data_IF_147311937267
#
_entry.id   IF_147311937267
#
_cell.length_a   1.000
_cell.length_b   1.000
_cell.length_c   1.000
_cell.angle_alpha   90.00
_cell.angle_beta   90.00
_cell.angle_gamma   90.00
#
_symmetry.space_group_name_H-M   'P 1'
#
loop_
_entity.id
_entity.type
_entity.pdbx_description
1 polymer ?
#
# COMPACT_ATOMS: atom_id res chain seq x y z
N UNK A 1 20.47 -8.99 1.52
CA UNK A 1 21.29 -9.05 0.21
C UNK A 1 21.83 -10.60 0.51
N UNK A 2 22.20 -11.05 -0.44
CA UNK A 2 23.11 -12.65 -0.65
C UNK A 2 24.43 -11.98 -0.66
N UNK A 3 25.55 -13.15 0.21
CA UNK A 3 26.80 -13.12 0.36
C UNK A 3 27.56 -13.85 -0.73
N UNK A 4 29.00 -13.28 -1.52
CA UNK A 4 29.41 -14.27 -2.65
C UNK A 4 30.22 -14.93 -1.71
N UNK A 5 30.48 -16.06 -1.55
CA UNK A 5 31.98 -16.91 -1.10
C UNK A 5 32.98 -17.24 -2.12
N UNK A 6 33.81 -16.66 -2.54
CA UNK A 6 34.85 -17.04 -3.07
C UNK A 6 35.27 -18.34 -2.40
N UNK A 7 35.85 -19.49 -2.91
CA UNK A 7 36.19 -20.75 -2.05
C UNK A 7 37.91 -20.93 -2.80
N UNK A 8 38.21 -21.25 -2.14
CA UNK A 8 39.86 -22.14 -2.60
C UNK A 8 40.19 -23.68 -2.17
N UNK A 9 40.67 -24.20 -2.77
CA UNK A 9 40.35 -25.69 -3.03
C UNK A 9 41.90 -25.50 -2.50
N UNK A 10 42.06 -26.02 -0.76
CA UNK A 10 43.11 -26.01 -0.04
C UNK A 10 43.60 -27.45 -0.06
N UNK A 11 43.39 -28.28 -0.76
CA UNK A 11 44.13 -29.71 -0.45
C UNK A 11 45.21 -29.68 -1.44
N UNK A 12 45.98 -29.27 -2.44
CA UNK A 12 47.09 -29.00 -3.40
C UNK A 12 48.06 -28.04 -2.50
N UNK A 13 47.36 -26.62 -2.19
CA UNK A 13 48.14 -25.62 -1.66
C UNK A 13 47.34 -25.08 -0.44
N UNK A 14 48.16 -24.51 0.66
CA UNK A 14 47.58 -23.86 1.10
C UNK A 14 47.90 -22.62 1.64
N UNK A 15 46.72 -21.28 1.77
CA UNK A 15 47.10 -20.33 2.11
C UNK A 15 47.46 -19.90 2.92
N UNK A 16 49.18 -18.90 2.51
CA UNK A 16 49.26 -18.61 4.43
C UNK A 16 48.97 -16.71 4.23
N UNK A 17 48.46 -16.80 3.48
CA UNK A 17 47.89 -14.68 3.65
C UNK A 17 46.90 -14.73 2.65
N UNK A 18 45.80 -13.25 2.91
CA UNK A 18 44.94 -13.12 2.20
C UNK A 18 45.36 -11.71 2.48
N UNK A 19 45.33 -10.61 1.14
CA UNK A 19 44.99 -9.53 1.87
C UNK A 19 44.24 -8.44 0.82
N UNK A 20 43.68 -7.29 1.02
CA UNK A 20 42.35 -6.89 0.14
C UNK A 20 43.23 -5.23 -0.42
N UNK A 21 42.91 -5.25 -1.56
CA UNK A 21 43.34 -3.61 -1.87
C UNK A 21 42.40 -3.24 -3.10
N UNK A 22 41.80 -1.77 -2.82
CA UNK A 22 41.07 -1.16 -3.43
C UNK A 22 41.82 -0.48 -4.71
N UNK A 23 41.33 -0.68 -5.74
CA UNK A 23 41.93 0.27 -6.68
C UNK A 23 41.53 0.42 -8.00
N UNK A 24 40.83 2.10 -8.13
CA UNK A 24 40.08 2.47 -8.65
C UNK A 24 38.88 1.99 -9.05
N UNK A 25 38.46 1.00 -9.86
CA UNK A 25 37.15 0.74 -9.84
C UNK A 25 36.66 -0.88 -9.76
N UNK A 26 38.29 -1.50 -8.65
CA UNK A 26 38.32 -3.11 -8.70
C UNK A 26 38.70 -2.96 -7.21
N UNK A 27 38.12 -4.59 -6.59
CA UNK A 27 38.51 -4.77 -5.31
C UNK A 27 39.39 -6.17 -5.39
N UNK A 28 40.32 -5.88 -5.11
CA UNK A 28 41.08 -7.11 -5.72
C UNK A 28 41.07 -7.47 -4.12
N UNK A 29 41.22 -9.37 -4.61
CA UNK A 29 41.85 -10.19 -3.47
C UNK A 29 42.86 -10.75 -3.57
N UNK A 30 44.29 -10.48 -2.87
CA UNK A 30 45.47 -11.30 -3.09
C UNK A 30 45.51 -11.97 -2.00
N UNK A 31 46.10 -13.43 -2.81
CA UNK A 31 45.94 -14.70 -1.68
C UNK A 31 47.40 -15.18 -2.37
N UNK A 32 48.10 -15.75 -0.98
CA UNK A 32 49.67 -15.95 -1.34
C UNK A 32 49.67 -17.29 -0.86
N UNK A 33 50.15 -18.54 -1.81
CA UNK A 33 50.12 -20.02 -1.14
C UNK A 33 51.55 -20.38 -0.69
N UNK A 34 51.78 -21.00 0.05
CA UNK A 34 52.74 -21.63 0.77
C UNK A 34 53.63 -22.18 -0.06
N UNK A 35 53.35 -22.55 -1.44
CA UNK A 35 54.33 -23.24 -2.42
C UNK A 35 53.83 -22.76 -3.74
N UNK A 36 54.58 -22.89 -4.22
CA UNK A 36 54.33 -22.46 -5.89
C UNK A 36 53.29 -21.57 -6.26
N UNK A 37 52.61 -21.98 -7.15
CA UNK A 37 51.62 -21.09 -7.80
C UNK A 37 50.01 -21.65 -7.96
N UNK A 38 48.57 -20.35 -8.07
CA UNK A 38 47.83 -21.47 -7.73
C UNK A 38 47.22 -21.16 -9.02
N UNK A 39 45.99 -22.57 -8.96
CA UNK A 39 45.67 -22.80 -10.48
C UNK A 39 44.36 -22.01 -10.45
N UNK A 40 43.59 -20.91 -11.26
CA UNK A 40 42.46 -20.76 -11.16
C UNK A 40 41.61 -21.43 -11.58
N UNK A 41 41.63 -22.96 -11.43
CA UNK A 41 40.66 -24.16 -11.55
C UNK A 41 40.35 -24.13 -9.73
N UNK A 42 41.38 -24.47 -8.81
CA UNK A 42 41.25 -24.23 -8.07
C UNK A 42 40.13 -23.13 -6.82
N UNK A 43 39.94 -22.06 -7.42
CA UNK A 43 38.66 -21.02 -7.63
C UNK A 43 37.57 -21.76 -7.41
N UNK A 44 36.15 -21.44 -6.67
CA UNK A 44 35.03 -21.64 -7.12
C UNK A 44 33.93 -20.02 -6.23
N UNK A 45 33.13 -19.80 -7.49
CA UNK A 45 31.75 -18.64 -6.64
C UNK A 45 31.21 -19.42 -6.43
N UNK A 46 31.00 -19.45 -5.20
CA UNK A 46 29.53 -20.40 -4.29
C UNK A 46 28.45 -19.15 -4.26
N UNK A 47 27.32 -19.25 -4.51
CA UNK A 47 26.49 -18.62 -4.53
C UNK A 47 25.99 -18.71 -2.51
N UNK A 48 26.20 -17.66 -1.15
CA UNK A 48 26.15 -18.11 0.17
C UNK A 48 24.43 -18.23 0.25
N UNK A 49 24.58 -19.10 1.25
CA UNK A 49 22.74 -19.01 1.73
C UNK A 49 21.86 -17.60 1.95
N UNK A 50 21.35 -17.61 1.84
CA UNK A 50 20.61 -16.01 2.15
C UNK A 50 20.74 -15.63 3.47
N UNK A 51 21.02 -14.92 4.41
CA UNK A 51 20.91 -14.46 5.76
C UNK A 51 19.25 -14.72 6.62
N UNK A 52 18.48 -15.12 5.67
CA UNK A 52 16.81 -15.07 6.29
C UNK A 52 16.94 -16.62 6.07
N UNK A 53 16.61 -17.05 7.25
CA UNK A 53 15.95 -19.03 7.20
C UNK A 53 14.50 -18.78 7.22
N UNK A 54 13.89 -17.98 7.25
CA UNK A 54 12.66 -18.02 6.68
C UNK A 54 11.62 -16.25 6.60
N UNK A 55 10.68 -16.28 5.54
CA UNK A 55 10.12 -15.17 4.95
C UNK A 55 8.71 -14.80 5.57
N UNK A 56 8.11 -14.24 5.98
CA UNK A 56 6.78 -14.07 6.66
C UNK A 56 6.08 -12.82 5.76
N UNK A 57 5.16 -13.37 4.67
CA UNK A 57 4.48 -12.27 4.06
C UNK A 57 3.01 -12.29 5.07
N UNK A 58 2.52 -10.93 5.08
CA UNK A 58 0.65 -10.35 5.75
C UNK A 58 0.56 -9.72 5.05
N UNK A 59 -0.87 -10.20 5.16
CA UNK A 59 -1.72 -9.47 4.05
C UNK A 59 -1.37 -9.07 2.61
N UNK A 60 -1.18 -10.36 1.79
CA UNK A 60 -0.62 -10.46 0.74
C UNK A 60 -1.58 -11.56 0.03
N UNK A 61 -2.48 -10.96 -1.18
CA UNK A 61 -3.41 -12.64 -2.16
C UNK A 61 -1.92 -13.12 -2.59
N UNK A 62 -1.02 -12.39 -3.06
CA UNK A 62 -0.11 -12.89 -3.98
C UNK A 62 1.36 -12.37 -4.02
N UNK A 63 2.33 -12.95 -4.61
CA UNK A 63 3.68 -12.55 -4.24
C UNK A 63 4.18 -11.20 -4.95
N UNK A 64 3.20 -11.11 -6.40
CA UNK A 64 3.07 -9.73 -6.96
C UNK A 64 3.07 -8.40 -6.23
N UNK A 65 2.16 -8.41 -5.59
CA UNK A 65 1.48 -7.24 -4.28
C UNK A 65 2.55 -6.96 -3.95
N UNK A 66 4.07 -7.80 -3.30
CA UNK A 66 4.79 -7.43 -2.55
C UNK A 66 5.71 -5.93 -3.12
N UNK A 67 5.80 -6.24 -5.06
CA UNK A 67 5.98 -4.89 -5.81
C UNK A 67 7.62 -5.17 -5.90
N UNK A 68 8.10 -3.91 -5.94
CA UNK A 68 9.72 -3.87 -6.09
C UNK A 68 10.43 -4.93 -5.36
N UNK A 69 9.63 -5.36 -4.16
CA UNK A 69 10.27 -5.94 -2.73
C UNK A 69 10.57 -7.70 -3.52
N UNK A 70 9.50 -8.06 -3.89
CA UNK A 70 9.78 -9.68 -5.07
C UNK A 70 10.52 -9.00 -5.87
N UNK A 71 10.57 -8.48 -6.76
CA UNK A 71 10.74 -8.34 -8.29
C UNK A 71 12.53 -7.99 -7.77
N UNK A 72 12.91 -7.57 -7.07
CA UNK A 72 14.14 -7.55 -7.04
C UNK A 72 14.98 -8.07 -6.05
N UNK A 73 14.07 -9.39 -5.37
CA UNK A 73 14.55 -10.50 -4.28
C UNK A 73 13.58 -12.17 -4.66
N UNK A 74 13.55 -11.92 -6.50
CA UNK A 74 12.90 -12.99 -6.51
C UNK A 74 13.79 -14.00 -6.23
N UNK A 75 14.73 -14.43 -5.71
CA UNK A 75 15.40 -15.96 -5.81
C UNK A 75 15.22 -16.39 -4.09
N UNK A 76 15.34 -14.81 -3.08
CA UNK A 76 14.90 -15.14 -1.73
C UNK A 76 13.85 -16.10 -1.57
N UNK A 77 12.44 -15.12 -2.24
CA UNK A 77 11.59 -16.07 -2.49
C UNK A 77 11.33 -17.27 -2.83
N UNK A 78 12.04 -17.96 -3.60
CA UNK A 78 12.27 -19.53 -4.23
C UNK A 78 13.17 -19.95 -3.28
N UNK A 79 14.23 -19.59 -2.69
CA UNK A 79 14.83 -20.45 -1.86
C UNK A 79 14.50 -20.32 -0.53
N UNK A 80 13.94 -19.34 0.21
CA UNK A 80 13.57 -19.29 1.52
C UNK A 80 12.32 -19.65 2.30
N UNK A 81 11.80 -20.95 2.97
CA UNK A 81 10.68 -20.96 3.28
C UNK A 81 9.61 -19.90 3.39
N UNK A 82 8.70 -19.48 3.02
CA UNK A 82 7.78 -18.70 3.19
C UNK A 82 6.58 -18.89 4.24
N UNK A 83 5.76 -18.32 5.18
CA UNK A 83 4.86 -18.28 5.54
C UNK A 83 3.85 -17.12 5.46
N UNK A 84 2.35 -17.73 4.94
CA UNK A 84 1.69 -16.63 4.39
C UNK A 84 0.53 -16.76 5.46
N UNK A 85 0.43 -14.95 5.76
CA UNK A 85 -0.84 -14.88 6.59
C UNK A 85 -1.97 -13.96 6.05
N UNK A 86 -2.70 -14.36 5.44
CA UNK A 86 -3.73 -13.70 5.02
C UNK A 86 -5.36 -13.97 5.42
N UNK A 87 -6.57 -12.84 5.29
CA UNK A 87 -7.51 -13.21 4.85
C UNK A 87 -8.22 -13.08 3.59
N UNK A 88 -7.71 -12.54 2.77
CA UNK A 88 -8.27 -12.31 1.22
C UNK A 88 -8.78 -13.82 0.45
N UNK A 89 -10.16 -13.99 0.01
CA UNK A 89 -10.73 -15.15 -0.57
C UNK A 89 -9.92 -15.40 -2.09
N UNK A 90 -8.97 -14.41 -2.43
CA UNK A 90 -7.92 -14.98 -3.83
C UNK A 90 -6.90 -14.99 -3.65
N UNK A 91 -6.51 -15.41 -2.57
CA UNK A 91 -5.05 -15.80 -2.18
C UNK A 91 -4.49 -17.12 -2.63
N UNK A 92 -3.41 -17.03 -3.64
CA UNK A 92 -2.70 -18.09 -4.30
C UNK A 92 -2.21 -19.22 -3.48
N UNK A 93 -2.43 -19.20 -1.93
CA UNK A 93 -1.73 -20.14 -0.81
C UNK A 93 -0.18 -20.09 -1.83
N UNK A 94 0.61 -19.35 -1.67
CA UNK A 94 2.27 -19.56 -2.49
C UNK A 94 3.03 -19.86 -1.32
N UNK A 95 2.53 -19.13 -0.10
CA UNK A 95 3.77 -20.00 1.24
C UNK A 95 3.77 -21.52 1.13
N UNK A 96 4.70 -22.06 1.51
CA UNK A 96 4.99 -23.45 2.53
C UNK A 96 4.05 -23.98 3.89
N UNK A 97 4.05 -23.08 4.39
CA UNK A 97 2.81 -22.68 5.14
C UNK A 97 2.09 -21.29 5.30
N UNK A 98 0.71 -21.56 4.96
CA UNK A 98 -0.82 -20.72 4.63
C UNK A 98 -1.97 -20.36 5.95
N UNK A 99 -1.74 -19.28 6.55
CA UNK A 99 -2.45 -19.39 7.61
C UNK A 99 -3.84 -18.37 7.08
N UNK A 100 -4.39 -18.87 6.02
CA UNK A 100 -5.31 -17.69 5.52
C UNK A 100 -6.79 -18.21 6.19
N UNK A 101 -7.45 -17.76 6.60
CA UNK A 101 -8.78 -17.42 6.87
C UNK A 101 -9.55 -16.12 6.54
N UNK A 102 -10.35 -16.81 5.65
CA UNK A 102 -11.17 -15.39 4.81
C UNK A 102 -12.61 -15.08 5.61
N UNK A 103 -12.74 -15.45 6.95
CA UNK A 103 -13.93 -15.14 7.80
C UNK A 103 -13.20 -14.66 8.79
N UNK A 104 -12.08 -14.36 8.60
CA UNK A 104 -11.13 -13.25 9.79
C UNK A 104 -11.69 -11.59 9.30
N UNK A 105 -11.97 -10.95 10.00
CA UNK A 105 -11.89 -9.28 9.75
C UNK A 105 -10.63 -8.66 9.14
N UNK A 106 -9.70 -9.14 10.02
CA UNK A 106 -8.10 -9.06 9.17
C UNK A 106 -7.12 -10.18 9.55
N UNK A 107 -5.58 -10.01 8.47
CA UNK A 107 -4.61 -10.96 9.12
C UNK A 107 -4.03 -10.17 10.62
N UNK A 108 -4.52 -9.30 11.57
CA UNK A 108 -4.56 -8.67 12.69
C UNK A 108 -5.20 -9.94 13.58
N UNK A 109 -5.96 -10.50 12.91
CA UNK A 109 -7.33 -10.97 13.56
C UNK A 109 -6.47 -12.66 13.98
N UNK A 110 -5.81 -13.32 12.49
CA UNK A 110 -5.37 -14.49 12.27
C UNK A 110 -3.65 -14.63 13.28
N UNK A 111 -3.14 -13.43 13.70
CA UNK A 111 -2.30 -13.39 14.34
C UNK A 111 -2.37 -12.98 15.74
N UNK A 112 -3.41 -12.53 16.14
CA UNK A 112 -3.92 -12.32 17.53
C UNK A 112 -3.97 -13.66 18.06
N UNK A 113 -4.47 -14.71 17.21
CA UNK A 113 -4.71 -16.20 17.72
C UNK A 113 -3.88 -16.94 17.76
N UNK A 114 -2.75 -16.95 16.61
CA UNK A 114 -1.80 -17.46 16.57
C UNK A 114 -0.98 -17.07 18.07
N UNK A 115 -0.82 -15.84 18.56
CA UNK A 115 0.28 -15.45 19.43
C UNK A 115 -1.13 -15.99 20.81
N UNK A 116 -1.85 -15.95 21.13
CA UNK A 116 -3.05 -16.70 22.19
C UNK A 116 -2.40 -18.01 22.37
N UNK A 117 -2.38 -18.49 21.22
CA UNK A 117 -1.82 -20.46 21.39
C UNK A 117 -0.78 -20.78 21.96
N UNK A 118 0.26 -19.50 22.04
CA UNK A 118 1.30 -19.71 23.16
C UNK A 118 1.32 -19.41 24.22
N UNK A 119 0.17 -18.64 24.78
CA UNK A 119 0.00 -18.26 25.94
C UNK A 119 0.06 -16.55 26.74
N UNK A 120 -0.63 -16.39 27.49
CA UNK A 120 -1.17 -14.92 27.77
C UNK A 120 0.26 -14.08 27.47
N UNK A 121 0.98 -14.60 28.23
CA UNK A 121 2.30 -13.83 28.60
C UNK A 121 3.41 -13.09 27.67
N UNK A 122 2.90 -13.55 25.73
CA UNK A 122 3.79 -13.40 24.88
C UNK A 122 2.83 -12.22 24.38
N UNK A 123 2.19 -11.49 24.70
CA UNK A 123 1.23 -10.85 24.20
C UNK A 123 1.50 -9.66 25.00
N UNK A 124 2.47 -8.64 25.00
CA UNK A 124 2.89 -7.44 25.62
C UNK A 124 2.05 -6.30 24.94
N UNK A 125 2.25 -5.09 25.77
CA UNK A 125 1.66 -3.89 25.57
C UNK A 125 2.03 -3.56 23.96
N UNK A 126 2.96 -3.36 23.12
CA UNK A 126 3.53 -3.08 21.99
C UNK A 126 2.79 -3.76 20.96
N UNK A 127 2.98 -5.27 21.31
CA UNK A 127 2.39 -6.36 20.30
C UNK A 127 0.87 -6.31 20.33
N UNK A 128 0.50 -5.81 21.49
CA UNK A 128 -1.49 -5.65 21.69
C UNK A 128 -1.81 -4.28 20.90
N UNK A 129 -0.99 -3.03 20.82
CA UNK A 129 -1.21 -2.05 20.18
C UNK A 129 -0.94 -2.06 18.39
N UNK A 130 -0.11 -2.87 18.42
CA UNK A 130 0.04 -3.18 16.95
C UNK A 130 -0.80 -4.00 16.67
N UNK A 131 -1.40 -5.03 17.32
CA UNK A 131 -2.48 -5.73 16.90
C UNK A 131 -3.58 -5.41 16.43
N UNK A 132 -4.29 -4.30 17.61
CA UNK A 132 -5.36 -3.73 17.43
C UNK A 132 -5.36 -2.77 16.66
N UNK A 133 -4.20 -2.07 16.14
CA UNK A 133 -3.58 -1.28 14.75
C UNK A 133 -4.38 -2.26 13.86
N UNK A 134 -4.18 -3.02 13.77
CA UNK A 134 -4.55 -4.04 12.42
C UNK A 134 -5.90 -3.83 12.23
N UNK A 135 -6.32 -4.27 13.40
CA UNK A 135 -8.06 -4.44 13.77
C UNK A 135 -9.00 -3.03 13.38
N UNK A 136 -8.35 -2.02 13.87
CA UNK A 136 -8.94 -0.53 13.52
C UNK A 136 -9.05 -0.11 12.13
N UNK A 137 -7.66 -0.52 11.80
CA UNK A 137 -7.11 -0.17 9.89
C UNK A 137 -8.30 -1.12 9.39
N UNK A 138 -8.32 -2.30 9.40
CA UNK A 138 -8.92 -3.24 8.61
C UNK A 138 -10.30 -3.00 8.44
N UNK A 139 -10.89 -2.61 9.35
CA UNK A 139 -12.84 -2.60 10.08
C UNK A 139 -13.04 -1.07 10.14
N UNK A 140 -12.34 0.08 9.89
CA UNK A 140 -12.39 1.58 10.01
C UNK A 140 -13.17 2.16 11.27
N UNK A 141 -12.69 1.19 11.89
CA UNK A 141 -13.02 1.52 13.41
C UNK A 141 -13.98 0.82 13.67
N UNK A 142 -14.10 -0.75 13.76
CA UNK A 142 -15.63 -1.82 13.72
C UNK A 142 -16.62 -1.26 13.09
N UNK A 143 -16.71 -0.10 11.93
CA UNK A 143 -17.48 0.82 11.17
C UNK A 143 -17.88 -0.48 9.85
N UNK A 144 -16.64 -0.96 9.29
CA UNK A 144 -16.71 -1.94 7.94
C UNK A 144 -17.60 -3.51 8.25
N UNK A 145 -18.39 -3.35 6.97
CA UNK A 145 -19.06 -5.44 7.04
C UNK A 145 -18.48 -6.52 8.02
N UNK A 146 -17.32 -6.30 7.58
CA UNK A 146 -16.39 -7.14 8.17
C UNK A 146 -15.78 -7.38 9.52
N UNK A 147 -16.46 -6.71 10.04
CA UNK A 147 -16.53 -6.19 11.89
C UNK A 147 -17.88 -7.48 11.97
N UNK A 148 -16.64 -8.74 12.99
CA UNK A 148 -17.02 -9.67 13.64
C UNK A 148 -17.49 -9.38 14.99
N UNK A 149 -18.45 -10.06 15.95
CA UNK A 149 -18.16 -10.41 16.95
C UNK A 149 -17.16 -10.64 18.01
N UNK A 150 -16.28 -12.03 16.97
CA UNK A 150 -14.96 -12.33 17.38
C UNK A 150 -13.81 -11.34 17.27
N UNK A 151 -14.05 -10.29 16.04
CA UNK A 151 -12.91 -9.39 15.81
C UNK A 151 -13.36 -8.17 16.99
N UNK A 152 -14.29 -8.00 17.38
CA UNK A 152 -14.79 -7.03 18.67
C UNK A 152 -13.91 -7.97 20.29
N UNK A 153 -14.57 -9.04 19.99
CA UNK A 153 -14.11 -9.76 21.71
C UNK A 153 -12.70 -9.84 21.53
N UNK A 154 -11.52 -10.20 20.65
CA UNK A 154 -10.36 -9.98 20.50
C UNK A 154 -9.83 -8.85 20.16
N UNK A 155 -10.44 -7.93 20.26
CA UNK A 155 -10.03 -6.38 20.20
C UNK A 155 -10.11 -5.75 21.89
N UNK A 156 -11.06 -6.15 22.25
CA UNK A 156 -11.82 -6.13 23.71
C UNK A 156 -10.08 -6.91 24.49
N UNK A 157 -9.86 -8.01 24.52
CA UNK A 157 -8.57 -8.73 25.18
C UNK A 157 -7.53 -7.51 25.12
N UNK A 158 -7.26 -6.95 23.76
CA UNK A 158 -6.25 -6.81 23.53
C UNK A 158 -5.56 -5.34 24.46
N UNK A 159 -7.07 -4.43 24.46
CA UNK A 159 -7.42 -3.48 25.61
C UNK A 159 -7.07 -3.95 26.94
N UNK A 160 -7.37 -5.19 27.23
CA UNK A 160 -6.99 -5.87 28.48
C UNK A 160 -5.35 -5.30 28.57
N UNK A 161 -4.69 -6.60 27.33
CA UNK A 161 -3.23 -6.33 27.76
C UNK A 161 -2.65 -4.93 27.10
N UNK A 162 -3.26 -3.99 27.56
CA UNK A 162 -2.90 -2.51 27.79
C UNK A 162 -2.67 -1.68 26.29
N UNK A 163 -3.33 -2.53 24.98
CA UNK A 163 -3.57 -1.36 23.88
C UNK A 163 -4.43 -0.42 24.05
N UNK A 164 -4.22 1.02 23.64
CA UNK A 164 -5.11 2.57 23.76
C UNK A 164 -5.75 2.48 22.25
N UNK A 165 -7.11 2.03 22.17
CA UNK A 165 -7.93 2.15 21.08
C UNK A 165 -7.72 3.89 20.76
N UNK A 166 -8.05 4.96 21.78
CA UNK A 166 -8.11 6.10 21.43
C UNK A 166 -7.12 6.74 21.19
N UNK A 167 -5.67 6.34 21.41
CA UNK A 167 -4.25 6.71 21.07
C UNK A 167 -4.62 6.42 19.42
N UNK A 168 -4.53 5.23 19.03
CA UNK A 168 -4.55 4.16 17.41
C UNK A 168 -5.15 5.15 16.46
N UNK A 169 -6.96 5.62 17.14
CA UNK A 169 -7.60 6.04 16.64
C UNK A 169 -7.12 7.68 16.33
N UNK A 170 -6.45 8.01 16.90
CA UNK A 170 -5.95 9.50 16.81
C UNK A 170 -4.77 9.51 16.08
N UNK A 171 -4.07 8.61 16.04
CA UNK A 171 -2.93 8.66 15.20
C UNK A 171 -3.65 7.96 13.51
N UNK A 172 -4.49 7.40 13.69
CA UNK A 172 -4.85 7.05 11.99
C UNK A 172 -5.97 8.03 11.20
N UNK A 173 -6.90 8.25 11.91
CA UNK A 173 -7.86 9.16 11.77
C UNK A 173 -8.05 10.51 12.11
N UNK A 174 -6.93 10.97 13.23
CA UNK A 174 -7.11 12.77 13.00
C UNK A 174 -5.68 13.16 13.13
N UNK A 175 -4.59 12.83 12.56
CA UNK A 175 -3.72 13.53 12.34
C UNK A 175 -3.92 14.09 11.11
N UNK A 176 -5.05 14.17 10.25
CA UNK A 176 -4.87 14.95 8.99
C UNK A 176 -4.32 16.67 8.91
N UNK A 177 -3.05 16.94 8.30
CA UNK A 177 -2.39 17.76 8.10
C UNK A 177 -3.07 18.71 8.08
N UNK A 178 -3.27 19.72 8.64
CA UNK A 178 -4.00 21.33 8.35
C UNK A 178 -4.59 21.96 7.00
N UNK A 179 -3.73 21.85 5.99
CA UNK A 179 -3.55 22.14 4.81
C UNK A 179 -4.84 21.21 4.00
N UNK A 180 -4.86 19.73 4.15
CA UNK A 180 -5.91 19.22 3.78
C UNK A 180 -7.40 19.58 4.87
N UNK A 181 -7.64 19.46 5.67
CA UNK A 181 -9.08 20.30 6.46
C UNK A 181 -9.36 21.23 5.69
N UNK A 182 -8.07 22.06 5.45
CA UNK A 182 -8.70 23.57 4.84
C UNK A 182 -9.20 23.62 3.43
N UNK A 183 -8.47 22.70 2.45
CA UNK A 183 -8.65 22.34 1.32
C UNK A 183 -10.51 21.76 1.44
N UNK A 184 -10.47 20.57 2.19
CA UNK A 184 -11.68 19.56 2.02
C UNK A 184 -12.66 20.40 2.45
N UNK A 185 -12.39 21.88 3.54
CA UNK A 185 -13.74 22.48 3.70
C UNK A 185 -14.43 23.71 2.64
N UNK A 186 -13.43 23.83 2.10
CA UNK A 186 -13.25 24.91 0.76
C UNK A 186 -14.08 24.20 -0.61
N UNK A 187 -13.78 22.65 -0.53
CA UNK A 187 -14.45 21.55 -1.47
C UNK A 187 -15.68 21.21 -0.97
N UNK A 188 -16.04 20.93 0.11
CA UNK A 188 -17.54 21.10 0.55
C UNK A 188 -18.35 21.85 0.45
N UNK A 189 -17.75 23.35 0.69
CA UNK A 189 -18.61 24.67 0.58
C UNK A 189 -19.11 24.58 -1.04
N UNK A 190 -18.47 24.29 -1.53
CA UNK A 190 -18.64 24.01 -3.27
C UNK A 190 -19.21 22.80 -3.65
N UNK A 191 -19.76 21.73 -2.91
CA UNK A 191 -20.60 20.57 -3.66
C UNK A 191 -21.68 20.63 -3.99
N UNK A 192 -21.57 19.84 -5.02
CA UNK A 192 -23.11 19.84 -6.06
C UNK A 192 -23.39 18.38 -6.08
N UNK A 193 -24.54 18.03 -5.85
CA UNK A 193 -25.22 16.76 -5.75
C UNK A 193 -26.16 16.57 -6.84
N UNK A 194 -26.32 15.36 -7.62
CA UNK A 194 -27.23 15.04 -8.38
C UNK A 194 -28.10 13.52 -7.96
N UNK A 195 -29.10 13.91 -7.48
CA UNK A 195 -29.97 12.27 -6.99
C UNK A 195 -29.83 11.36 -7.66
N UNK A 196 -30.42 11.97 -8.98
CA UNK A 196 -30.35 10.74 -10.15
C UNK A 196 -29.60 10.14 -10.68
N UNK A 197 -28.64 11.04 -10.61
CA UNK A 197 -27.38 10.04 -11.48
C UNK A 197 -26.23 9.60 -9.77
N UNK A 198 -26.70 9.81 -9.07
CA UNK A 198 -26.24 9.76 -7.75
C UNK A 198 -24.29 10.18 -7.53
N UNK A 199 -24.41 11.34 -8.27
CA UNK A 199 -23.22 12.04 -8.97
C UNK A 199 -22.95 13.14 -7.66
N UNK A 200 -21.92 13.06 -7.34
CA UNK A 200 -21.25 14.50 -6.49
C UNK A 200 -20.36 14.86 -7.05
N UNK A 201 -20.00 15.83 -7.15
CA UNK A 201 -18.96 16.72 -7.55
C UNK A 201 -18.45 18.15 -7.02
N UNK A 202 -17.59 18.62 -6.70
CA UNK A 202 -17.15 20.14 -6.54
C UNK A 202 -15.78 20.47 -7.20
N UNK A 203 -15.65 22.08 -6.89
CA UNK A 203 -14.66 22.87 -7.88
C UNK A 203 -13.67 23.18 -6.94
N UNK A 204 -12.12 23.43 -7.41
CA UNK A 204 -11.69 23.80 -6.68
C UNK A 204 -10.58 24.69 -7.32
N UNK A 205 -10.30 26.09 -7.01
CA UNK A 205 -9.80 27.21 -7.72
C UNK A 205 -8.85 26.87 -7.25
N UNK A 206 -8.02 27.76 -7.95
CA UNK A 206 -6.49 28.37 -7.95
C UNK A 206 -6.42 28.67 -6.39
N UNK A 207 -7.08 29.76 -5.77
CA UNK A 207 -7.44 30.38 -4.62
C UNK A 207 -7.86 29.38 -3.46
N UNK A 208 -8.42 28.41 -3.34
CA UNK A 208 -8.78 27.17 -2.64
C UNK A 208 -7.38 26.53 -2.39
N UNK A 209 -6.21 26.13 -3.40
CA UNK A 209 -4.71 25.72 -2.97
C UNK A 209 -3.85 26.78 -2.27
N UNK A 210 -4.00 28.07 -2.40
CA UNK A 210 -3.25 29.06 -2.17
C UNK A 210 -3.53 29.16 -0.87
N UNK A 211 -5.06 29.40 -0.44
CA UNK A 211 -5.65 29.52 1.29
C UNK A 211 -5.79 28.66 1.47
N UNK A 212 -5.36 27.39 1.23
CA UNK A 212 -5.06 25.97 2.24
C UNK A 212 -3.63 25.78 2.43
N UNK A 213 -2.99 26.30 1.63
CA UNK A 213 -1.56 25.73 1.43
C UNK A 213 -1.60 23.96 0.65
N UNK A 214 -2.19 23.86 0.00
CA UNK A 214 -2.64 22.65 -0.14
C UNK A 214 -1.80 22.44 -1.84
N UNK A 215 -1.69 21.13 -2.37
CA UNK A 215 -1.60 21.34 -3.67
C UNK A 215 -2.72 19.85 -4.28
N UNK A 216 -1.73 19.71 -5.89
CA UNK A 216 -2.89 18.78 -6.56
C UNK A 216 -2.46 17.25 -6.16
N UNK A 217 -1.50 17.40 -5.49
CA UNK A 217 -1.37 15.99 -4.87
C UNK A 217 -1.92 15.95 -3.74
N UNK A 218 -2.90 16.57 -3.25
CA UNK A 218 -3.75 15.83 -2.23
C UNK A 218 -4.70 15.98 -2.67
N UNK A 219 -5.28 15.98 -3.82
CA UNK A 219 -6.29 15.80 -3.77
C UNK A 219 -6.81 14.27 -3.96
N UNK A 220 -5.95 13.08 -4.52
CA UNK A 220 -6.52 11.42 -4.02
C UNK A 220 -7.49 11.49 -2.61
N UNK A 221 -6.41 11.83 -1.83
CA UNK A 221 -6.40 12.26 -0.41
C UNK A 221 -8.17 12.56 0.02
N UNK A 222 -8.53 13.90 -0.60
CA UNK A 222 -9.82 14.65 -0.59
C UNK A 222 -10.98 13.94 -1.03
N UNK A 223 -10.13 12.99 -2.32
CA UNK A 223 -11.62 12.21 -2.85
C UNK A 223 -12.09 11.24 -2.42
N UNK A 224 -10.96 10.36 -1.60
CA UNK A 224 -11.01 9.57 -0.76
C UNK A 224 -12.25 9.57 0.99
N UNK A 225 -12.23 11.19 1.12
CA UNK A 225 -13.09 11.82 2.05
C UNK A 225 -14.47 12.33 1.86
N UNK A 226 -14.64 12.18 0.52
CA UNK A 226 -15.65 12.98 -0.64
C UNK A 226 -16.81 11.57 -0.49
N UNK A 227 -16.00 10.51 -0.69
CA UNK A 227 -16.55 8.94 -1.39
C UNK A 227 -17.27 8.70 0.40
N UNK A 228 -16.60 8.86 1.40
CA UNK A 228 -16.45 7.94 2.93
C UNK A 228 -17.96 8.72 3.25
N UNK A 229 -18.05 10.60 3.32
CA UNK A 229 -19.24 11.27 3.62
C UNK A 229 -20.29 11.25 2.93
N UNK A 230 -20.65 10.74 1.73
CA UNK A 230 -21.62 10.67 0.43
C UNK A 230 -21.86 9.40 0.25
N UNK A 231 -22.43 8.87 0.95
CA UNK A 231 -22.85 6.91 0.95
C UNK A 231 -23.91 7.26 -0.13
N UNK A 232 -24.37 7.97 -0.23
CA UNK A 232 -25.51 7.72 -1.55
C UNK A 232 -24.85 8.16 -2.64
N UNK A 233 -23.70 8.82 -2.54
CA UNK A 233 -23.26 8.71 -3.71
C UNK A 233 -22.64 7.44 -4.76
N UNK A 234 -22.51 7.38 -6.28
CA UNK A 234 -22.08 6.48 -6.97
C UNK A 234 -20.47 7.36 -7.55
N UNK A 235 -20.63 8.33 -7.85
CA UNK A 235 -19.34 9.00 -8.72
C UNK A 235 -19.28 10.25 -8.13
N UNK A 236 -18.27 10.46 -7.83
CA UNK A 236 -17.45 11.55 -7.27
C UNK A 236 -16.63 12.24 -8.25
N UNK A 237 -16.25 13.35 -8.65
CA UNK A 237 -15.86 14.38 -9.16
C UNK A 237 -15.20 15.51 -8.69
N UNK A 238 -13.94 15.95 -9.00
CA UNK A 238 -13.18 16.92 -8.47
C UNK A 238 -12.54 17.98 -9.49
N UNK A 239 -13.02 19.24 -9.64
CA UNK A 239 -12.60 19.61 -10.92
C UNK A 239 -11.71 20.91 -10.64
N UNK A 240 -10.59 20.91 -10.79
CA UNK A 240 -9.29 22.17 -10.46
C UNK A 240 -8.43 22.50 -11.44
N UNK A 241 -7.93 24.17 -11.17
CA UNK A 241 -7.68 24.68 -12.44
C UNK A 241 -6.15 23.90 -12.92
N UNK A 242 -5.35 23.14 -13.17
CA UNK A 242 -3.96 22.99 -13.75
C UNK A 242 -3.31 24.13 -14.60
N UNK A 243 -3.81 24.88 -15.38
CA UNK A 243 -2.99 26.27 -15.97
C UNK A 243 -4.73 26.88 -15.74
N UNK A 244 -4.29 28.61 -16.12
CA UNK A 244 -5.14 29.13 -16.38
C UNK A 244 -5.83 29.00 -17.56
N UNK A 245 -5.53 28.24 -17.93
CA UNK A 245 -6.55 27.92 -19.45
C UNK A 245 -7.07 26.53 -19.67
N UNK A 246 -6.45 25.35 -18.81
CA UNK A 246 -6.45 24.41 -18.13
C UNK A 246 -7.13 23.98 -17.08
N UNK A 247 -8.35 23.07 -17.50
CA UNK A 247 -8.94 22.22 -16.38
C UNK A 247 -8.53 20.50 -15.90
N UNK A 248 -8.46 20.11 -15.17
CA UNK A 248 -8.38 18.42 -14.79
C UNK A 248 -9.50 18.31 -13.63
N UNK A 249 -10.32 17.18 -14.45
CA UNK A 249 -11.08 16.65 -13.71
C UNK A 249 -10.69 15.30 -13.50
N UNK A 250 -10.95 14.94 -12.12
CA UNK A 250 -10.80 13.78 -11.35
C UNK A 250 -11.90 12.83 -10.70
N UNK A 251 -11.84 11.89 -11.45
CA UNK A 251 -12.98 11.06 -11.17
C UNK A 251 -12.96 9.68 -10.91
N UNK A 252 -14.23 9.05 -9.47
CA UNK A 252 -13.61 8.06 -8.72
C UNK A 252 -15.23 7.34 -9.00
N UNK A 253 -14.88 6.15 -8.78
CA UNK A 253 -16.71 5.25 -8.90
C UNK A 253 -15.97 3.91 -7.79
N UNK A 254 -16.91 3.21 -7.52
CA UNK A 254 -16.25 1.96 -7.09
C UNK A 254 -16.88 1.07 -8.13
N UNK A 255 -17.85 1.58 -8.52
CA UNK A 255 -18.18 0.03 -10.09
C UNK A 255 -17.14 0.75 -11.21
N UNK A 256 -16.20 -0.91 -11.33
CA UNK A 256 -15.81 -0.86 -12.34
C UNK A 256 -16.01 -0.95 -13.91
N UNK A 257 -17.97 -1.08 -14.34
CA UNK A 257 -18.13 -1.16 -15.55
C UNK A 257 -18.56 0.36 -15.70
N UNK A 258 -18.67 1.43 -14.59
CA UNK A 258 -19.12 2.99 -14.79
C UNK A 258 -17.77 3.35 -15.09
N UNK A 259 -16.66 3.06 -14.74
CA UNK A 259 -15.63 3.27 -14.35
C UNK A 259 -14.83 3.23 -16.33
N UNK A 260 -15.11 2.04 -16.95
CA UNK A 260 -14.87 1.71 -18.31
C UNK A 260 -15.24 2.23 -19.47
N UNK A 261 -17.03 2.64 -18.95
CA UNK A 261 -17.89 3.26 -19.72
C UNK A 261 -17.43 5.09 -20.13
N UNK A 262 -16.92 5.73 -18.52
CA UNK A 262 -16.59 6.85 -18.61
C UNK A 262 -15.26 7.30 -19.25
N UNK A 263 -14.37 5.93 -19.02
CA UNK A 263 -12.70 5.94 -19.67
C UNK A 263 -12.83 5.97 -20.93
N UNK A 264 -14.12 4.59 -21.57
CA UNK A 264 -14.28 4.89 -23.15
C UNK A 264 -14.70 6.55 -23.98
N UNK A 265 -15.54 7.54 -22.97
CA UNK A 265 -16.05 8.73 -24.05
C UNK A 265 -14.80 9.99 -23.55
N UNK A 266 -14.44 9.80 -22.61
CA UNK A 266 -13.57 10.37 -22.09
C UNK A 266 -11.88 10.15 -22.18
N UNK A 267 -11.00 11.00 -22.81
CA UNK A 267 -9.75 11.02 -23.45
C UNK A 267 -9.00 10.86 -21.98
N UNK A 268 -8.67 10.48 -21.10
CA UNK A 268 -8.21 10.81 -20.26
C UNK A 268 -6.96 9.26 -19.52
N UNK A 269 -6.27 9.53 -18.45
CA UNK A 269 -5.30 8.34 -17.62
C UNK A 269 -5.97 7.64 -16.41
N UNK A 270 -5.91 6.27 -16.42
CA UNK A 270 -6.08 5.90 -14.54
C UNK A 270 -5.06 5.70 -13.63
N UNK A 271 -4.78 6.68 -12.49
CA UNK A 271 -3.81 6.30 -11.87
C UNK A 271 -4.26 6.05 -10.26
N UNK A 272 -4.18 5.33 -9.56
CA UNK A 272 -4.41 5.39 -7.76
C UNK A 272 -6.14 4.77 -7.67
N UNK A 273 -6.56 4.37 -9.23
CA UNK A 273 -7.95 4.22 -8.88
C UNK A 273 -8.68 5.39 -9.51
N UNK A 274 -8.12 6.60 -9.41
CA UNK A 274 -8.70 8.19 -10.21
C UNK A 274 -8.71 7.54 -11.70
N UNK A 275 -9.60 8.03 -12.45
CA UNK A 275 -9.38 9.08 -13.84
C UNK A 275 -9.20 10.39 -13.77
N UNK A 276 -7.81 10.79 -14.41
CA UNK A 276 -7.67 12.15 -14.80
C UNK A 276 -7.95 12.55 -15.92
N UNK A 277 -8.50 13.60 -16.43
CA UNK A 277 -9.06 13.82 -17.55
C UNK A 277 -8.67 15.54 -17.69
N UNK A 278 -7.58 16.07 -18.56
CA UNK A 278 -7.59 17.21 -19.08
C UNK A 278 -8.42 17.63 -19.87
N UNK A 279 -8.73 18.80 -19.87
CA UNK A 279 -9.83 19.43 -20.48
C UNK A 279 -9.39 21.28 -20.48
N UNK A 280 -9.81 21.84 -21.60
CA UNK A 280 -9.13 22.80 -22.40
C UNK A 280 -10.44 23.98 -22.01
N UNK A 281 -10.63 24.09 -20.79
CA UNK A 281 -11.70 25.52 -20.37
C UNK A 281 -11.56 25.19 -18.95
N UNK A 282 -11.60 26.91 -18.67
CA UNK A 282 -10.85 27.74 -17.28
C UNK A 282 -12.06 27.41 -16.18
N UNK A 283 -13.60 27.57 -16.93
CA UNK A 283 -14.33 28.14 -15.89
C UNK A 283 -15.17 26.48 -15.14
N UNK A 284 -14.45 26.00 -14.17
CA UNK A 284 -14.80 25.25 -13.68
C UNK A 284 -16.45 24.54 -13.18
N UNK A 285 -17.38 25.82 -12.74
CA UNK A 285 -18.75 25.43 -13.01
C UNK A 285 -19.19 25.06 -14.00
N UNK A 286 -18.92 25.62 -14.82
CA UNK A 286 -19.57 25.38 -16.24
C UNK A 286 -18.82 24.08 -16.63
N UNK A 287 -17.96 23.74 -16.83
CA UNK A 287 -17.07 22.34 -17.22
C UNK A 287 -17.87 21.45 -15.98
N UNK A 288 -17.99 21.42 -14.99
CA UNK A 288 -18.31 20.82 -13.62
C UNK A 288 -19.87 20.46 -14.28
N UNK A 289 -20.57 21.09 -14.54
CA UNK A 289 -22.09 21.20 -15.19
C UNK A 289 -22.67 19.76 -16.36
N UNK A 290 -21.70 20.69 -17.35
CA UNK A 290 -21.87 20.05 -18.58
C UNK A 290 -20.76 18.93 -17.97
N UNK A 291 -19.67 18.45 -17.68
CA UNK A 291 -19.11 16.93 -17.31
C UNK A 291 -20.45 16.00 -16.27
N UNK A 292 -20.99 16.36 -15.31
CA UNK A 292 -21.94 15.83 -14.79
C UNK A 292 -23.50 15.16 -15.79
N UNK A 293 -23.80 16.30 -16.39
CA UNK A 293 -24.68 16.08 -17.54
C UNK A 293 -24.26 14.97 -18.91
N UNK A 294 -23.00 15.28 -19.00
CA UNK A 294 -22.77 14.16 -20.13
C UNK A 294 -22.18 12.58 -18.85
N UNK A 295 -21.94 12.65 -18.16
CA UNK A 295 -21.79 11.23 -17.37
C UNK A 295 -23.45 10.78 -16.90
N UNK A 296 -24.01 11.52 -16.94
CA UNK A 296 -25.31 11.03 -16.44
C UNK A 296 -26.38 10.30 -17.34
N UNK A 297 -25.82 11.18 -18.62
CA UNK A 297 -26.51 10.77 -20.03
C UNK A 297 -25.62 9.21 -20.03
N UNK A 298 -24.44 9.23 -20.14
CA UNK A 298 -23.79 7.93 -20.53
C UNK A 298 -24.07 6.83 -19.71
N UNK A 299 -24.47 6.86 -18.15
CA UNK A 299 -25.01 5.63 -17.94
C UNK A 299 -26.32 5.67 -17.16
N UNK A 300 -27.16 6.29 -18.15
CA UNK A 300 -28.74 5.97 -18.08
C UNK A 300 -28.90 5.27 -19.58
N UNK A 301 -28.44 4.53 -20.17
CA UNK A 301 -28.26 3.61 -21.30
C UNK A 301 -27.22 2.86 -21.03
#
# INVERSE_FOLDING_TARGET
ARDFVLSFDTSRNKIIQVRQEEKEDKFNILVTPEKGSIDPRDFSFILAKFKYDLVIVIDSQDLEKLGQIYIKNSDLFFEVPIVNIDCHSNNDNFGQINLVDVTASSAAEILTQFFKSFGPKDIDQKIATCLLTGFIGATDSFQKKNTTPKALSLSANLMDYGANQQEIVRWLYKTQPLHILKLWGRAMAKINWDPQGKLVWSTISVEDFVQSRAKSSDLPLMMEKLEENYTEGHIFIALYNDTPETSIALIKTSNFKEMEKIHSHFDGSIKLGLLEIKISQADLIKTGKAMAEKIKSLLSN
#
